data_IF_256786393944
#
_entry.id   IF_256786393944
#
_cell.length_a   1.000
_cell.length_b   1.000
_cell.length_c   1.000
_cell.angle_alpha   90.00
_cell.angle_beta   90.00
_cell.angle_gamma   90.00
#
_symmetry.space_group_name_H-M   'P 1'
#
loop_
_entity.id
_entity.type
_entity.pdbx_description
1 polymer ?
#
# COMPACT_ATOMS: atom_id res chain seq x y z
N UNK A 1 -36.24 -20.15 -17.44
CA UNK A 1 -34.88 -20.27 -15.97
C UNK A 1 -34.23 -18.99 -16.00
N UNK A 2 -34.25 -17.85 -15.40
CA UNK A 2 -33.50 -17.03 -15.35
C UNK A 2 -31.84 -16.83 -14.15
N UNK A 3 -30.94 -17.44 -14.10
CA UNK A 3 -30.44 -17.60 -12.99
C UNK A 3 -29.36 -15.68 -12.81
N UNK A 4 -29.31 -15.17 -12.24
CA UNK A 4 -29.34 -13.70 -11.78
C UNK A 4 -27.85 -14.05 -10.86
N UNK A 5 -26.81 -13.72 -11.09
CA UNK A 5 -25.32 -13.87 -10.42
C UNK A 5 -25.66 -12.51 -9.73
N UNK A 6 -26.46 -11.76 -8.94
CA UNK A 6 -26.04 -11.26 -7.62
C UNK A 6 -25.78 -11.68 -6.62
N UNK A 7 -24.06 -11.07 -6.33
CA UNK A 7 -23.09 -11.40 -5.10
C UNK A 7 -21.74 -10.69 -5.10
N UNK A 8 -20.88 -11.00 -5.87
CA UNK A 8 -19.97 -10.26 -6.86
C UNK A 8 -19.64 -8.90 -6.22
N UNK A 9 -20.27 -7.99 -6.38
CA UNK A 9 -19.74 -6.51 -6.82
C UNK A 9 -19.48 -5.50 -5.66
N UNK A 10 -20.08 -5.76 -4.16
CA UNK A 10 -19.66 -5.31 -3.33
C UNK A 10 -18.53 -5.24 -2.83
N UNK A 11 -17.80 -6.53 -2.86
CA UNK A 11 -16.45 -6.82 -1.84
C UNK A 11 -15.21 -6.50 -3.32
N UNK A 12 -15.77 -6.23 -4.35
CA UNK A 12 -14.23 -5.53 -5.25
C UNK A 12 -14.73 -3.80 -5.57
N UNK A 13 -15.70 -3.17 -5.38
CA UNK A 13 -15.97 -1.88 -5.10
C UNK A 13 -14.90 -0.98 -3.66
N UNK A 14 -15.17 -1.99 -2.38
CA UNK A 14 -14.54 -1.54 -1.23
C UNK A 14 -13.27 -2.10 -1.67
N UNK A 15 -12.86 -2.95 -2.13
CA UNK A 15 -11.62 -3.09 -2.15
C UNK A 15 -10.93 -2.19 -3.14
N UNK A 16 -11.45 -2.17 -4.09
CA UNK A 16 -10.62 -0.68 -4.76
C UNK A 16 -11.17 0.62 -4.30
N UNK A 17 -11.69 0.98 -3.44
CA UNK A 17 -11.26 2.10 -3.14
C UNK A 17 -10.36 1.88 -1.37
N UNK A 18 -10.22 0.95 -1.03
CA UNK A 18 -9.69 0.92 -0.14
C UNK A 18 -7.35 0.72 -1.07
N UNK A 19 -7.95 0.20 -1.88
CA UNK A 19 -6.43 0.66 -2.44
C UNK A 19 -6.39 1.81 -3.09
N UNK A 20 -7.67 2.97 -3.57
CA UNK A 20 -7.46 4.19 -4.01
C UNK A 20 -6.68 4.94 -2.87
N UNK A 21 -7.20 5.06 -1.37
CA UNK A 21 -7.45 5.32 -0.33
C UNK A 21 -5.17 5.27 0.23
N UNK A 22 -4.96 3.60 0.07
CA UNK A 22 -3.80 3.75 0.09
C UNK A 22 -3.07 4.20 -1.00
N UNK A 23 -2.99 4.30 -2.08
CA UNK A 23 -2.20 5.02 -2.79
C UNK A 23 -2.50 6.24 -2.81
N UNK A 24 -3.69 7.13 -2.55
CA UNK A 24 -3.58 8.52 -2.02
C UNK A 24 -2.25 9.10 -0.98
N UNK A 25 -2.73 8.21 0.21
CA UNK A 25 -1.93 7.95 1.28
C UNK A 25 -0.42 8.46 0.87
N UNK A 26 -0.13 7.12 0.22
CA UNK A 26 1.57 7.30 -0.33
C UNK A 26 1.91 8.19 -0.95
N UNK A 27 1.18 8.14 -2.26
CA UNK A 27 1.77 9.29 -2.80
C UNK A 27 1.49 10.96 -1.77
N UNK A 28 0.78 11.28 -1.29
CA UNK A 28 1.24 12.25 -0.37
C UNK A 28 2.62 11.98 0.61
N UNK A 29 2.94 10.68 1.06
CA UNK A 29 3.96 10.83 2.30
C UNK A 29 5.31 10.82 1.35
N UNK A 30 5.19 10.25 -0.23
CA UNK A 30 6.47 10.43 -1.17
C UNK A 30 6.81 11.84 -1.50
N UNK A 31 5.11 12.52 -1.43
CA UNK A 31 5.50 14.01 -1.63
C UNK A 31 6.45 14.67 -0.66
N UNK A 32 6.01 14.25 0.84
CA UNK A 32 6.82 15.02 1.83
C UNK A 32 8.09 14.34 1.93
N UNK A 33 8.47 12.83 1.82
CA UNK A 33 9.79 12.57 1.66
C UNK A 33 10.55 13.83 0.64
N UNK A 34 9.61 13.88 -0.44
CA UNK A 34 11.04 14.74 -1.70
C UNK A 34 10.61 15.96 -1.09
N UNK A 35 10.37 16.73 -0.27
CA UNK A 35 10.48 17.71 0.29
C UNK A 35 11.05 17.80 1.52
N UNK A 36 11.83 16.79 1.55
CA UNK A 36 12.07 16.60 3.23
C UNK A 36 11.57 17.48 4.42
N UNK A 37 10.43 17.19 4.04
CA UNK A 37 9.40 18.02 5.49
C UNK A 37 9.09 16.40 6.19
N UNK A 38 9.63 15.21 6.02
CA UNK A 38 9.59 14.03 7.01
C UNK A 38 10.75 13.51 6.72
N UNK A 39 11.32 13.10 8.05
CA UNK A 39 12.43 12.33 8.35
C UNK A 39 11.99 10.79 7.84
N UNK A 40 12.74 9.82 7.22
CA UNK A 40 12.20 8.38 6.65
C UNK A 40 12.61 7.84 7.51
N UNK A 41 13.61 8.12 8.96
CA UNK A 41 13.77 6.97 9.91
C UNK A 41 12.43 7.14 11.13
N UNK A 42 11.92 8.13 11.42
CA UNK A 42 11.12 8.37 11.85
C UNK A 42 9.44 7.52 10.90
N UNK A 43 9.86 7.76 9.86
CA UNK A 43 8.66 7.32 9.09
C UNK A 43 8.60 5.96 9.26
N UNK A 44 9.71 4.76 8.89
CA UNK A 44 9.80 3.57 9.07
C UNK A 44 9.29 2.78 10.70
N UNK A 45 10.17 4.13 11.59
CA UNK A 45 9.55 3.62 13.03
C UNK A 45 8.17 3.87 13.15
N UNK A 46 7.20 5.30 13.02
CA UNK A 46 6.02 5.15 13.04
C UNK A 46 4.98 3.61 12.19
N UNK A 47 5.87 3.06 10.80
CA UNK A 47 5.13 2.10 10.47
C UNK A 47 5.45 0.81 11.18
N UNK A 48 6.70 0.60 11.62
CA UNK A 48 6.92 -0.71 12.49
C UNK A 48 5.88 -0.40 13.75
N UNK A 49 6.13 1.06 14.60
CA UNK A 49 4.61 0.75 15.74
C UNK A 49 3.57 0.55 14.87
N UNK A 50 2.84 1.13 14.34
CA UNK A 50 1.66 0.73 13.25
C UNK A 50 1.11 -0.91 12.73
N UNK A 51 2.23 -1.32 12.50
CA UNK A 51 2.04 -2.35 11.98
C UNK A 51 2.31 -3.54 13.63
N UNK A 52 2.68 -3.44 14.27
CA UNK A 52 2.73 -3.53 15.66
C UNK A 52 1.50 -4.23 16.01
N UNK A 53 0.52 -2.96 16.47
CA UNK A 53 -0.73 -3.14 16.43
C UNK A 53 -1.80 -3.27 15.48
N UNK A 54 -1.60 -3.45 14.32
CA UNK A 54 -2.73 -3.60 13.40
C UNK A 54 -2.84 -5.04 13.71
N UNK A 55 -4.21 -5.88 13.72
CA UNK A 55 -4.59 -7.47 14.43
C UNK A 55 -4.07 -7.91 12.88
N UNK A 56 -3.87 -9.38 13.30
CA UNK A 56 -3.48 -10.54 12.42
C UNK A 56 -4.90 -11.62 11.82
N UNK A 57 -5.41 -11.18 10.77
CA UNK A 57 -6.51 -11.62 10.58
C UNK A 57 -6.02 -11.75 8.71
N UNK A 58 -6.42 -12.27 7.88
CA UNK A 58 -6.51 -12.92 6.62
C UNK A 58 -6.78 -11.75 5.78
N UNK A 59 -7.64 -10.86 5.93
CA UNK A 59 -7.61 -9.32 5.56
C UNK A 59 -6.47 -8.39 5.95
N UNK A 60 -5.66 -8.36 7.03
CA UNK A 60 -4.53 -7.33 6.96
C UNK A 60 -3.42 -7.89 6.03
N UNK A 61 -3.63 -9.37 5.81
CA UNK A 61 -1.98 -9.87 5.31
C UNK A 61 -1.60 -8.70 4.20
N UNK A 62 -2.87 -8.91 3.21
CA UNK A 62 -2.40 -8.01 2.02
C UNK A 62 -1.95 -6.68 2.76
N UNK A 63 -2.37 -5.44 3.16
CA UNK A 63 -1.79 -4.70 4.10
C UNK A 63 -0.35 -4.21 4.30
N UNK A 64 -0.03 -5.55 5.42
CA UNK A 64 0.84 -5.52 5.86
C UNK A 64 2.02 -5.64 5.10
N UNK A 65 2.25 -6.88 4.05
CA UNK A 65 3.12 -7.33 3.04
C UNK A 65 3.41 -5.85 2.36
N UNK A 66 2.59 -5.16 2.24
CA UNK A 66 2.43 -3.71 1.06
C UNK A 66 3.40 -3.08 1.54
N UNK A 67 3.05 -2.84 3.18
CA UNK A 67 3.82 -1.64 3.88
C UNK A 67 4.98 -2.41 4.63
N UNK A 68 4.76 -3.25 4.69
CA UNK A 68 6.90 -3.97 4.56
C UNK A 68 7.59 -3.67 3.54
N UNK A 69 7.22 -4.31 2.42
CA UNK A 69 7.96 -4.32 1.53
C UNK A 69 8.19 -2.33 1.03
N UNK A 70 7.29 -1.48 1.45
CA UNK A 70 7.72 -0.38 0.92
C UNK A 70 8.30 0.29 1.66
N UNK A 71 8.39 -0.20 3.31
CA UNK A 71 9.27 0.41 4.35
C UNK A 71 10.84 -0.36 4.35
N UNK A 72 10.96 -1.73 3.58
CA UNK A 72 11.99 -2.30 3.53
C UNK A 72 12.88 -1.24 1.92
N UNK A 73 12.32 -0.53 1.24
CA UNK A 73 13.10 0.26 0.29
C UNK A 73 13.08 1.50 1.50
N UNK A 74 12.39 2.25 1.87
CA UNK A 74 13.16 3.35 2.83
C UNK A 74 14.39 2.78 3.34
N UNK A 75 14.25 1.73 4.04
CA UNK A 75 15.54 1.59 5.07
C UNK A 75 16.91 1.45 3.71
N UNK A 76 16.53 0.76 2.50
CA UNK A 76 17.70 0.65 1.30
C UNK A 76 18.08 1.79 0.92
N UNK A 77 17.13 3.20 1.10
CA UNK A 77 17.78 4.39 0.46
C UNK A 77 17.02 4.70 -1.06
N UNK A 78 15.85 3.92 -1.08
CA UNK A 78 15.46 3.91 -2.76
C UNK A 78 14.88 5.19 -2.99
N UNK A 79 15.59 5.37 -3.59
CA UNK A 79 15.15 7.06 -4.14
C UNK A 79 13.25 7.00 -4.19
N UNK A 80 12.62 8.00 -3.63
CA UNK A 80 11.31 8.61 -4.01
C UNK A 80 10.76 8.06 -5.21
N UNK A 81 10.88 8.51 -5.72
CA UNK A 81 10.32 8.15 -7.39
C UNK A 81 10.20 6.70 -7.92
N UNK A 82 11.41 5.66 -7.30
CA UNK A 82 11.34 4.60 -7.33
C UNK A 82 10.40 3.54 -6.46
N UNK A 83 10.54 4.40 -5.31
CA UNK A 83 9.41 3.38 -3.98
C UNK A 83 7.67 3.78 -4.50
N UNK A 84 8.13 5.19 -5.27
CA UNK A 84 6.42 5.60 -5.62
C UNK A 84 6.05 4.35 -7.02
N UNK A 85 6.90 4.04 -7.90
CA UNK A 85 6.74 3.06 -8.65
C UNK A 85 6.39 1.91 -8.30
N UNK A 86 7.11 1.19 -7.46
CA UNK A 86 7.32 -0.03 -6.95
C UNK A 86 6.01 -0.04 -6.10
N UNK A 87 5.30 0.79 -5.31
CA UNK A 87 4.46 0.48 -4.77
C UNK A 87 2.23 1.29 -5.44
N UNK A 88 3.42 1.49 -6.52
CA UNK A 88 1.59 1.83 -7.68
C UNK A 88 1.86 0.37 -8.69
N UNK A 89 2.65 -0.22 -9.02
CA UNK A 89 2.46 -1.42 -9.17
C UNK A 89 1.83 -2.64 -8.45
N UNK A 90 2.47 -2.59 -7.34
CA UNK A 90 1.54 -3.66 -6.03
C UNK A 90 0.07 -3.33 -6.15
N UNK A 91 -0.21 -1.80 -6.28
CA UNK A 91 -1.60 -1.79 -6.34
C UNK A 91 -2.30 -2.27 -7.04
N UNK A 92 -1.95 -1.98 -8.54
CA UNK A 92 -2.32 -2.52 -9.77
C UNK A 92 -2.11 -3.45 -10.08
N UNK A 93 -1.71 -4.78 -9.30
CA UNK A 93 -1.88 -6.06 -9.49
C UNK A 93 -0.79 -6.71 -9.74
N UNK A 94 0.80 -5.99 -10.01
CA UNK A 94 1.92 -6.55 -10.14
C UNK A 94 2.18 -6.64 -11.68
N UNK A 95 3.69 -6.33 -11.51
CA UNK A 95 4.13 -6.28 -13.59
C UNK A 95 3.34 -7.09 -13.86
N UNK A 96 2.47 -6.84 -15.48
CA UNK A 96 2.64 -7.34 -16.51
C UNK A 96 3.98 -8.31 -16.92
N UNK A 97 3.82 -9.35 -16.19
CA UNK A 97 4.92 -10.54 -17.23
C UNK A 97 4.31 -10.59 -19.07
N UNK A 98 5.57 -9.22 -19.48
CA UNK A 98 5.53 -9.63 -20.95
C UNK A 98 7.24 -9.64 -21.26
#
# INVERSE_FOLDING_TARGET
MSDTPTGYSSGSAEFAFLKGHIAATMALIHGLIAQNAINRDALDDFFTDYLSHLPHTRETIALRLVIDQWRQGLRDGVDEAQLRRQFLEVITGGRSSD
#
